data_IF_360750885634
#
_entry.id   IF_360750885634
#
_cell.length_a   1.000
_cell.length_b   1.000
_cell.length_c   1.000
_cell.angle_alpha   90.00
_cell.angle_beta   90.00
_cell.angle_gamma   90.00
#
_symmetry.space_group_name_H-M   'P 1'
#
loop_
_entity.id
_entity.type
_entity.pdbx_description
1 polymer ?
#
# COMPACT_ATOMS: atom_id res chain seq x y z
N UNK A 1 -30.25 26.93 28.91
CA UNK A 1 -29.60 25.47 28.54
C UNK A 1 -28.47 25.55 28.70
N UNK A 2 -27.59 24.49 30.07
CA UNK A 2 -26.95 24.39 30.72
C UNK A 2 -25.70 23.13 29.98
N UNK A 3 -24.45 23.28 29.90
CA UNK A 3 -23.41 22.72 29.42
C UNK A 3 -22.79 21.99 30.43
N UNK A 4 -22.87 21.23 30.80
CA UNK A 4 -21.91 19.77 32.05
C UNK A 4 -20.97 19.48 31.44
N UNK A 5 -19.59 20.10 31.96
CA UNK A 5 -18.58 19.62 31.89
C UNK A 5 -18.31 17.95 32.26
N UNK A 6 -17.51 17.15 31.66
CA UNK A 6 -17.45 15.95 32.55
C UNK A 6 -15.54 15.65 31.72
N UNK A 7 -14.61 16.11 32.75
CA UNK A 7 -13.37 16.01 32.84
C UNK A 7 -13.36 14.36 33.05
N UNK A 8 -12.96 13.54 32.26
CA UNK A 8 -12.59 12.05 32.72
C UNK A 8 -11.06 11.61 32.56
N UNK A 9 -10.10 11.95 33.47
CA UNK A 9 -9.02 11.90 33.81
C UNK A 9 -8.26 10.48 34.19
N UNK A 10 -7.73 9.67 33.61
CA UNK A 10 -7.96 8.06 34.19
C UNK A 10 -5.67 7.84 34.04
N UNK A 11 -5.46 8.50 35.13
CA UNK A 11 -3.87 8.30 35.59
C UNK A 11 -3.62 6.41 35.67
N UNK A 12 -2.56 5.77 35.11
CA UNK A 12 -2.77 4.91 35.48
C UNK A 12 -1.16 4.55 35.43
N UNK A 13 -0.53 4.87 36.91
CA UNK A 13 0.63 4.81 37.43
C UNK A 13 1.19 3.39 38.02
N UNK A 14 1.92 2.46 36.58
CA UNK A 14 1.94 0.99 37.81
C UNK A 14 3.51 0.87 37.79
N UNK A 15 4.15 1.14 39.02
CA UNK A 15 5.21 1.14 39.14
C UNK A 15 6.23 -0.27 39.42
N UNK A 16 7.45 -0.55 39.63
CA UNK A 16 7.70 -1.01 40.66
C UNK A 16 7.84 -2.96 40.22
N UNK A 17 9.29 -3.47 39.88
CA UNK A 17 9.68 -4.59 40.41
C UNK A 17 10.93 -4.75 39.97
N UNK A 18 11.67 -4.32 40.80
CA UNK A 18 13.39 -4.39 41.17
C UNK A 18 13.70 -5.82 41.49
N UNK A 19 14.12 -6.56 40.40
CA UNK A 19 14.71 -7.89 41.55
C UNK A 19 16.05 -8.57 41.08
N UNK A 20 16.83 -7.81 41.34
CA UNK A 20 18.13 -8.48 41.89
C UNK A 20 18.41 -10.16 42.21
N UNK A 21 19.23 -10.72 41.28
CA UNK A 21 19.51 -12.25 41.22
C UNK A 21 20.62 -12.37 40.86
N UNK A 22 22.17 -12.36 41.46
CA UNK A 22 23.36 -12.76 41.01
C UNK A 22 23.14 -14.24 41.11
N UNK A 23 23.43 -15.06 39.84
CA UNK A 23 24.04 -15.81 39.19
C UNK A 23 24.85 -15.57 38.44
N UNK A 24 26.48 -16.57 39.07
CA UNK A 24 27.42 -16.31 38.10
C UNK A 24 27.25 -17.82 38.05
N UNK A 25 27.51 -17.99 36.70
CA UNK A 25 27.82 -19.47 35.80
C UNK A 25 28.72 -18.91 34.23
N UNK A 26 29.99 -18.48 34.39
CA UNK A 26 30.89 -19.17 33.97
C UNK A 26 31.09 -19.69 32.43
N UNK A 27 31.30 -18.50 31.17
CA UNK A 27 32.20 -19.00 30.08
C UNK A 27 32.05 -20.52 29.29
N UNK A 28 30.91 -20.36 28.77
CA UNK A 28 31.44 -21.35 27.48
C UNK A 28 31.09 -20.53 26.14
N UNK A 29 32.52 -20.38 25.53
CA UNK A 29 32.70 -19.47 24.42
C UNK A 29 32.28 -20.28 23.28
N UNK A 30 30.79 -20.20 23.21
CA UNK A 30 30.01 -20.64 22.11
C UNK A 30 30.59 -20.15 20.70
N UNK A 31 31.07 -20.64 19.77
CA UNK A 31 31.36 -20.17 18.46
C UNK A 31 29.96 -19.73 17.87
N UNK A 32 30.60 -18.58 17.34
CA UNK A 32 30.19 -17.44 17.05
C UNK A 32 29.48 -17.36 16.03
N UNK A 33 28.30 -18.08 16.25
CA UNK A 33 26.95 -17.93 15.06
C UNK A 33 26.09 -16.43 15.15
N UNK A 34 26.94 -15.76 14.40
CA UNK A 34 26.49 -13.98 14.41
C UNK A 34 25.45 -14.36 13.57
N UNK A 35 24.18 -14.59 14.14
CA UNK A 35 23.12 -14.38 13.06
C UNK A 35 23.16 -14.09 11.58
N UNK A 36 22.71 -14.64 10.88
CA UNK A 36 22.76 -14.19 9.36
C UNK A 36 22.29 -12.64 9.02
N UNK A 37 21.38 -12.60 10.44
CA UNK A 37 20.36 -10.95 10.23
C UNK A 37 21.64 -9.78 10.73
N UNK A 38 22.67 -10.41 11.67
CA UNK A 38 23.58 -9.42 12.92
C UNK A 38 24.21 -9.11 11.47
N UNK A 39 24.89 -10.62 10.74
CA UNK A 39 26.02 -9.82 9.51
C UNK A 39 25.49 -8.99 8.46
N UNK A 40 24.09 -9.12 8.29
CA UNK A 40 23.41 -8.34 7.33
C UNK A 40 23.58 -7.16 7.29
N UNK A 41 23.37 -6.90 8.74
CA UNK A 41 22.95 -5.29 9.74
C UNK A 41 24.30 -4.60 9.38
N UNK A 42 24.96 -5.24 9.41
CA UNK A 42 26.49 -4.79 10.14
C UNK A 42 27.15 -4.11 8.46
N UNK A 43 26.74 -4.87 7.58
CA UNK A 43 27.33 -4.80 6.20
C UNK A 43 26.19 -3.61 5.52
N UNK A 44 25.07 -3.49 5.93
CA UNK A 44 24.23 -2.67 5.79
C UNK A 44 24.73 -0.94 6.10
N UNK A 45 24.92 -0.91 7.59
CA UNK A 45 25.46 0.16 8.03
C UNK A 45 27.13 0.53 7.56
N UNK A 46 27.31 0.05 6.95
CA UNK A 46 28.87 0.13 6.35
C UNK A 46 29.15 0.65 4.86
N UNK A 47 27.66 0.41 3.96
CA UNK A 47 27.51 0.35 3.17
C UNK A 47 27.77 2.41 2.88
N UNK A 48 27.98 3.07 1.67
CA UNK A 48 28.07 4.26 1.16
C UNK A 48 26.75 4.95 1.43
N UNK A 49 26.61 5.68 1.96
CA UNK A 49 25.12 5.99 1.96
C UNK A 49 24.61 6.27 0.85
N UNK A 50 24.48 6.66 -0.60
CA UNK A 50 24.68 6.49 -1.88
C UNK A 50 23.89 5.30 -2.21
N UNK A 51 24.62 4.62 -1.96
CA UNK A 51 24.16 2.83 -2.09
C UNK A 51 22.89 2.35 -0.82
N UNK A 52 23.19 2.81 -0.08
CA UNK A 52 22.09 2.62 1.06
C UNK A 52 20.77 3.18 0.54
N UNK A 53 21.04 4.36 0.13
CA UNK A 53 19.58 5.78 -0.66
C UNK A 53 19.53 4.93 -1.68
N UNK A 54 20.28 3.93 -2.65
CA UNK A 54 19.56 2.96 -4.11
C UNK A 54 19.04 2.16 -3.77
N UNK A 55 19.73 1.21 -2.69
CA UNK A 55 19.01 -0.19 -2.46
C UNK A 55 17.29 0.25 -1.66
N UNK A 56 17.57 1.12 -0.70
CA UNK A 56 16.79 1.60 -0.19
C UNK A 56 15.23 1.73 -1.27
N UNK A 57 15.74 2.40 -2.24
CA UNK A 57 14.44 3.12 -3.38
C UNK A 57 14.12 1.66 -3.86
N UNK A 58 14.89 1.10 -4.01
CA UNK A 58 14.54 -0.31 -4.91
C UNK A 58 13.80 -1.49 -3.79
N UNK A 59 13.58 -1.07 -2.71
CA UNK A 59 13.18 -2.32 -1.63
C UNK A 59 11.77 -1.34 -1.51
N UNK A 60 12.04 -0.59 -0.88
CA UNK A 60 10.28 0.66 -0.57
C UNK A 60 9.71 1.79 -1.41
N UNK A 61 9.99 1.45 -2.85
CA UNK A 61 9.88 2.00 -3.45
C UNK A 61 8.88 0.96 -4.30
N UNK A 62 7.41 1.14 -4.00
CA UNK A 62 6.23 -0.08 -4.67
C UNK A 62 6.02 0.67 -5.97
N UNK A 63 6.33 -0.24 -6.78
CA UNK A 63 5.51 -0.43 -8.16
C UNK A 63 4.29 0.38 -8.61
N UNK A 64 4.11 0.95 -9.29
CA UNK A 64 2.98 1.55 -10.01
C UNK A 64 1.92 0.57 -10.78
N UNK A 65 0.59 0.31 -9.84
CA UNK A 65 -0.28 -0.51 -10.43
C UNK A 65 -1.75 0.01 -10.50
N UNK A 66 -2.45 -0.70 -11.30
CA UNK A 66 -3.43 -0.55 -10.84
C UNK A 66 -4.24 -1.74 -10.37
N UNK A 67 -4.82 -1.63 -8.72
CA UNK A 67 -5.21 -2.26 -7.68
C UNK A 67 -6.61 -2.40 -7.81
N UNK A 68 -7.29 -3.66 -8.16
CA UNK A 68 -8.99 -3.66 -8.13
C UNK A 68 -9.42 -4.22 -6.69
N UNK A 69 -10.10 -3.89 -6.01
CA UNK A 69 -10.81 -4.36 -4.88
C UNK A 69 -12.37 -4.52 -5.29
N UNK A 70 -12.55 -5.98 -5.07
CA UNK A 70 -13.76 -6.47 -5.38
C UNK A 70 -14.57 -6.46 -4.38
N UNK A 71 -16.23 -6.46 -3.97
CA UNK A 71 -16.86 -6.46 -2.42
C UNK A 71 -16.93 -8.48 -1.76
N UNK A 72 -16.18 -9.04 -3.00
CA UNK A 72 -16.44 -10.81 -3.08
C UNK A 72 -15.19 -11.41 -3.00
N UNK A 73 -13.84 -11.37 -2.31
CA UNK A 73 -12.95 -11.97 -1.83
C UNK A 73 -13.44 -13.52 -1.99
N UNK A 74 -14.28 -13.74 -0.48
CA UNK A 74 -14.55 -15.25 -0.22
C UNK A 74 -16.08 -15.97 -1.51
N UNK A 75 -16.51 -15.28 -2.50
CA UNK A 75 -17.68 -15.64 -3.33
C UNK A 75 -17.13 -15.75 -4.33
N UNK A 76 -15.41 -15.36 -4.76
CA UNK A 76 -15.13 -15.23 -6.31
C UNK A 76 -15.28 -14.49 -7.01
N UNK A 77 -16.50 -13.55 -6.72
CA UNK A 77 -16.88 -13.08 -7.43
C UNK A 77 -16.42 -12.20 -8.72
N UNK A 78 -15.51 -12.10 -9.01
CA UNK A 78 -14.47 -11.12 -10.16
C UNK A 78 -15.48 -11.59 -11.40
N UNK A 79 -16.24 -10.43 -11.78
CA UNK A 79 -16.78 -10.50 -13.41
C UNK A 79 -16.04 -11.20 -13.97
N UNK A 80 -16.58 -12.55 -14.92
CA UNK A 80 -15.89 -13.38 -16.15
C UNK A 80 -14.76 -12.53 -17.01
N UNK A 81 -15.21 -11.12 -17.48
CA UNK A 81 -14.99 -10.09 -18.16
C UNK A 81 -13.63 -9.69 -17.37
N UNK A 82 -13.45 -9.50 -16.23
CA UNK A 82 -12.74 -8.63 -15.84
C UNK A 82 -12.10 -9.82 -15.34
N UNK A 83 -12.21 -11.25 -14.72
CA UNK A 83 -11.44 -12.32 -14.97
C UNK A 83 -10.40 -12.94 -16.39
N UNK A 84 -11.08 -12.97 -17.29
CA UNK A 84 -10.72 -13.09 -18.68
C UNK A 84 -9.29 -11.72 -18.97
N UNK A 85 -9.99 -10.46 -19.15
CA UNK A 85 -9.26 -9.28 -19.20
C UNK A 85 -7.58 -10.12 -18.52
N UNK A 86 -7.76 -9.93 -16.76
CA UNK A 86 -6.84 -10.09 -16.21
C UNK A 86 -5.52 -11.77 -16.42
N UNK A 87 -6.28 -12.57 -17.08
CA UNK A 87 -5.40 -13.29 -17.47
C UNK A 87 -4.27 -13.57 -18.71
N UNK A 88 -4.50 -12.29 -18.92
CA UNK A 88 -3.62 -11.41 -19.99
C UNK A 88 -2.86 -10.66 -19.59
N UNK A 89 -2.98 -10.22 -18.40
CA UNK A 89 -2.17 -9.07 -17.74
C UNK A 89 -0.84 -9.48 -16.99
N UNK A 90 -0.09 -9.10 -17.17
CA UNK A 90 0.70 -9.24 -15.71
C UNK A 90 0.58 -8.51 -14.48
N UNK A 91 0.94 -9.28 -13.06
CA UNK A 91 0.53 -8.97 -12.09
C UNK A 91 1.37 -7.73 -11.75
N UNK A 92 2.68 -7.39 -12.13
CA UNK A 92 3.42 -6.17 -12.28
C UNK A 92 2.34 -5.33 -12.44
N UNK A 93 1.22 -4.96 -13.73
CA UNK A 93 0.66 -4.07 -13.53
C UNK A 93 -0.93 -3.93 -13.36
N UNK A 94 -1.42 -4.94 -13.01
CA UNK A 94 -3.08 -5.04 -12.93
C UNK A 94 -2.99 -5.87 -11.32
N UNK A 95 -3.26 -6.07 -10.01
CA UNK A 95 -3.37 -6.68 -8.86
C UNK A 95 -5.42 -6.47 -8.32
N UNK A 96 -5.68 -7.80 -8.22
CA UNK A 96 -6.67 -7.80 -7.75
C UNK A 96 -6.66 -8.29 -6.43
N UNK A 97 -7.74 -7.56 -5.42
CA UNK A 97 -7.32 -8.33 -3.59
C UNK A 97 -5.78 -8.18 -3.54
N UNK A 98 -4.69 -7.41 -3.54
CA UNK A 98 -3.98 -7.55 -2.83
C UNK A 98 -4.44 -6.56 -1.66
N UNK A 99 -3.64 -7.51 -0.80
CA UNK A 99 -3.92 -6.91 0.46
C UNK A 99 -3.06 -5.51 0.83
N UNK A 100 -3.44 -4.34 0.96
CA UNK A 100 -2.24 -3.23 1.02
C UNK A 100 -1.23 -3.39 1.79
N UNK A 101 -0.08 -3.63 1.96
CA UNK A 101 0.83 -3.66 3.04
C UNK A 101 1.01 -2.89 4.39
N UNK A 102 0.76 -3.58 5.74
CA UNK A 102 0.65 -2.26 6.62
C UNK A 102 1.94 -1.75 7.22
N UNK A 103 1.62 -0.29 7.22
CA UNK A 103 2.74 0.32 7.07
C UNK A 103 3.45 0.37 8.48
N UNK A 104 2.81 -0.28 9.73
CA UNK A 104 3.57 -1.10 10.97
C UNK A 104 4.75 -1.81 10.73
N UNK A 105 4.50 -2.42 9.62
CA UNK A 105 6.03 -3.60 8.80
C UNK A 105 6.95 -3.00 8.22
N UNK A 106 7.10 -1.66 7.74
CA UNK A 106 7.68 -0.36 7.31
C UNK A 106 8.63 0.06 8.20
N UNK A 107 9.80 0.21 8.20
CA UNK A 107 10.57 0.61 9.41
C UNK A 107 9.98 2.22 9.28
N UNK A 108 10.02 2.46 10.59
CA UNK A 108 9.65 4.31 10.82
C UNK A 108 10.32 5.17 9.97
N UNK A 109 11.90 4.97 9.46
CA UNK A 109 12.22 6.30 8.88
C UNK A 109 11.23 6.05 7.08
N UNK A 110 10.98 4.85 7.15
CA UNK A 110 11.00 4.84 5.71
C UNK A 110 9.73 4.73 5.68
N UNK A 111 8.44 4.64 6.65
CA UNK A 111 6.89 4.59 6.48
C UNK A 111 7.03 5.90 5.59
N UNK A 112 7.09 7.00 5.74
CA UNK A 112 6.63 8.23 4.39
C UNK A 112 7.14 8.04 3.24
N UNK A 113 8.30 7.51 2.97
CA UNK A 113 8.80 7.30 1.24
C UNK A 113 7.96 5.99 0.95
N UNK A 114 7.61 5.34 1.49
CA UNK A 114 7.23 3.87 1.29
C UNK A 114 5.37 4.21 1.10
N UNK A 115 4.92 5.40 1.81
CA UNK A 115 3.52 5.65 1.83
C UNK A 115 3.19 6.54 0.49
N UNK A 116 4.13 7.26 0.26
CA UNK A 116 4.29 8.45 -0.79
C UNK A 116 4.38 7.45 -1.74
N UNK A 117 5.42 6.37 -2.23
CA UNK A 117 6.17 5.73 -3.44
C UNK A 117 4.39 4.33 -3.56
N UNK A 118 3.62 4.34 -3.12
CA UNK A 118 2.60 3.05 -2.65
C UNK A 118 0.93 3.62 -2.91
N UNK A 119 0.66 4.52 -2.23
CA UNK A 119 -0.91 5.24 -2.23
C UNK A 119 -0.46 6.71 -2.90
N UNK A 120 0.80 7.24 -2.55
CA UNK A 120 0.90 8.54 -3.03
C UNK A 120 1.20 8.97 -4.34
N UNK A 121 2.04 7.69 -5.40
CA UNK A 121 1.86 7.30 -6.89
C UNK A 121 0.95 8.06 -7.48
N UNK A 122 1.13 9.10 -8.91
CA UNK A 122 0.10 9.25 -9.63
C UNK A 122 -0.01 8.38 -10.70
N UNK A 123 0.44 7.45 -10.26
CA UNK A 123 0.42 6.69 -11.87
C UNK A 123 -0.23 5.16 -11.61
N UNK A 124 -0.15 5.17 -10.10
CA UNK A 124 -1.01 3.60 -9.55
C UNK A 124 -2.82 4.04 -9.19
N UNK A 125 -3.49 3.32 -9.53
CA UNK A 125 -4.71 3.56 -9.69
C UNK A 125 -5.51 2.84 -8.95
N UNK A 126 -6.08 3.24 -7.67
CA UNK A 126 -7.17 2.25 -7.04
C UNK A 126 -8.53 2.42 -7.20
N UNK A 127 -8.91 1.13 -7.66
CA UNK A 127 -10.01 0.88 -8.00
C UNK A 127 -10.93 0.06 -6.79
N UNK A 128 -12.40 0.37 -6.73
CA UNK A 128 -13.63 0.07 -5.39
C UNK A 128 -14.59 -0.37 -5.75
N UNK A 129 -15.00 -1.68 -6.04
CA UNK A 129 -16.75 -2.10 -6.48
C UNK A 129 -17.57 -0.98 -5.62
N UNK A 130 -18.67 -0.75 -6.00
CA UNK A 130 -19.73 -0.58 -5.22
C UNK A 130 -20.28 -1.31 -4.45
N UNK A 131 -20.93 -1.56 -3.45
CA UNK A 131 -21.17 -2.53 -2.62
C UNK A 131 -20.47 -3.31 -1.99
N UNK A 132 -18.71 -3.12 -1.87
CA UNK A 132 -17.68 -3.41 -1.00
C UNK A 132 -18.09 -2.70 0.15
N UNK A 133 -17.98 -3.20 1.12
CA UNK A 133 -18.06 -3.43 3.04
C UNK A 133 -16.74 -3.42 2.61
N UNK A 134 -15.78 -2.34 2.74
CA UNK A 134 -14.48 -1.75 2.71
C UNK A 134 -14.83 -1.66 3.99
N UNK A 135 -14.08 -2.72 5.20
CA UNK A 135 -13.74 -2.19 6.56
C UNK A 135 -12.80 -1.06 6.49
N UNK A 136 -13.55 0.12 6.65
CA UNK A 136 -12.48 1.47 6.49
C UNK A 136 -11.89 1.61 8.02
N UNK A 137 -12.30 0.70 9.11
CA UNK A 137 -11.77 0.39 10.21
C UNK A 137 -9.96 -0.38 10.06
N UNK A 138 -10.10 -0.83 8.86
CA UNK A 138 -8.83 -1.90 8.65
C UNK A 138 -8.01 -1.12 7.97
N UNK A 139 -7.94 0.02 6.94
CA UNK A 139 -6.92 0.56 6.31
C UNK A 139 -7.51 2.32 6.60
N UNK A 140 -6.45 2.36 7.41
CA UNK A 140 -6.22 3.83 7.58
C UNK A 140 -5.55 4.80 6.60
N UNK A 141 -5.19 3.85 5.66
CA UNK A 141 -4.64 4.72 4.29
C UNK A 141 -5.27 5.31 3.47
N UNK A 142 -6.20 4.66 3.41
CA UNK A 142 -7.59 5.47 1.98
C UNK A 142 -7.15 6.75 1.56
N UNK A 143 -6.88 7.71 2.63
CA UNK A 143 -6.74 9.31 2.15
C UNK A 143 -5.47 9.32 2.33
N UNK A 144 -4.07 8.42 2.07
CA UNK A 144 -3.23 9.32 1.34
C UNK A 144 -3.17 8.74 -0.25
N UNK A 145 -4.46 7.46 -0.62
CA UNK A 145 -4.65 7.52 -2.23
C UNK A 145 -5.00 8.46 -3.09
N UNK A 146 -3.77 9.04 -4.08
CA UNK A 146 -4.22 9.91 -4.84
C UNK A 146 -5.26 10.07 -5.92
N UNK A 147 -4.96 8.61 -7.21
CA UNK A 147 -5.99 8.15 -8.05
C UNK A 147 -7.31 7.08 -7.18
N UNK A 148 -8.13 7.27 -6.86
CA UNK A 148 -9.35 6.25 -5.97
C UNK A 148 -10.23 6.56 -7.01
N UNK A 149 -11.06 5.08 -7.93
CA UNK A 149 -12.01 5.16 -8.86
C UNK A 149 -12.84 3.98 -8.14
N UNK A 150 -14.34 4.58 -8.53
CA UNK A 150 -15.09 3.71 -7.87
C UNK A 150 -15.98 3.23 -9.31
N UNK A 151 -15.83 1.67 -9.24
CA UNK A 151 -16.95 0.78 -10.37
C UNK A 151 -18.16 0.72 -10.07
N UNK A 152 -18.96 1.59 -10.64
CA UNK A 152 -20.62 1.25 -11.03
C UNK A 152 -20.58 0.10 -11.74
N UNK A 153 -21.72 -0.78 -11.16
CA UNK A 153 -22.37 -2.45 -11.49
C UNK A 153 -23.43 -1.81 -12.28
N UNK A 154 -23.77 -0.78 -12.55
CA UNK A 154 -25.03 -0.38 -12.99
C UNK A 154 -25.39 1.11 -13.62
N UNK A 155 -25.95 1.82 -14.69
CA UNK A 155 -25.69 2.59 -15.28
C UNK A 155 -27.04 3.74 -14.14
N UNK A 156 -27.45 3.33 -13.00
CA UNK A 156 -28.20 4.11 -12.38
C UNK A 156 -26.96 5.21 -11.50
N UNK A 157 -27.53 6.41 -11.35
CA UNK A 157 -26.46 7.74 -10.60
C UNK A 157 -27.08 7.57 -9.46
N UNK A 158 -27.79 7.06 -8.90
CA UNK A 158 -28.00 7.22 -7.85
C UNK A 158 -27.32 6.57 -6.09
N UNK A 159 -26.94 4.94 -6.64
CA UNK A 159 -26.38 4.23 -6.01
C UNK A 159 -24.35 5.04 -6.29
N UNK A 160 -24.18 5.81 -7.82
CA UNK A 160 -22.87 6.71 -7.76
C UNK A 160 -22.72 7.41 -6.40
N UNK A 161 -24.02 8.33 -6.37
CA UNK A 161 -23.81 9.91 -5.56
C UNK A 161 -23.54 9.58 -4.05
N UNK A 162 -24.53 8.08 -3.31
CA UNK A 162 -24.11 7.49 -1.96
C UNK A 162 -22.82 6.68 -2.03
N UNK A 163 -22.26 6.00 -3.17
CA UNK A 163 -21.02 5.43 -2.62
C UNK A 163 -19.91 6.56 -2.62
N UNK A 164 -19.76 7.25 -3.83
CA UNK A 164 -18.80 8.58 -3.42
C UNK A 164 -19.04 9.27 -2.23
N UNK A 165 -20.25 9.44 -1.85
CA UNK A 165 -20.42 10.37 -0.38
C UNK A 165 -19.93 9.47 0.80
N UNK A 166 -19.83 8.26 0.72
CA UNK A 166 -19.25 7.09 1.65
C UNK A 166 -18.12 6.89 1.85
N UNK A 167 -17.32 6.53 0.21
CA UNK A 167 -15.47 6.99 0.03
C UNK A 167 -14.81 8.11 0.88
N UNK A 168 -15.80 9.13 0.15
CA UNK A 168 -14.92 10.39 0.45
C UNK A 168 -15.15 10.03 1.66
N UNK A 169 -16.08 10.70 2.60
CA UNK A 169 -16.19 10.61 3.94
C UNK A 169 -15.30 9.42 4.66
N UNK A 170 -15.36 8.55 3.87
CA UNK A 170 -13.96 7.38 4.29
C UNK A 170 -12.54 7.27 4.63
N UNK A 171 -12.11 8.16 3.66
CA UNK A 171 -11.00 8.26 3.07
C UNK A 171 -10.77 9.74 3.50
N UNK A 172 -11.44 10.88 3.58
CA UNK A 172 -11.21 11.86 4.34
C UNK A 172 -11.06 12.77 3.39
N UNK A 173 -11.66 12.42 1.55
CA UNK A 173 -11.23 13.01 0.83
C UNK A 173 -12.18 13.80 -0.15
N UNK A 174 -12.38 14.62 -1.25
CA UNK A 174 -13.20 15.23 -1.54
C UNK A 174 -13.95 14.08 -2.23
N UNK A 175 -15.13 14.35 -2.56
CA UNK A 175 -16.11 13.30 -3.35
C UNK A 175 -15.77 13.87 -5.00
N UNK A 176 -15.46 14.93 -5.02
CA UNK A 176 -14.78 15.41 -6.83
C UNK A 176 -13.55 14.63 -7.37
N UNK A 177 -12.47 14.26 -6.21
CA UNK A 177 -11.20 13.49 -6.43
C UNK A 177 -11.45 12.25 -6.84
N UNK A 178 -12.81 11.61 -6.69
CA UNK A 178 -12.71 9.62 -6.74
C UNK A 178 -13.96 10.24 -8.17
N UNK A 179 -12.89 9.32 -8.89
CA UNK A 179 -13.64 8.89 -10.11
C UNK A 179 -14.73 8.11 -10.15
N UNK A 180 -15.46 8.02 -11.31
CA UNK A 180 -16.34 7.35 -11.62
C UNK A 180 -15.81 6.27 -12.78
N UNK A 181 -16.30 4.97 -12.97
CA UNK A 181 -15.97 4.17 -14.07
C UNK A 181 -17.31 3.21 -13.98
N UNK A 182 -16.90 2.22 -15.17
CA UNK A 182 -17.58 0.93 -15.29
C UNK A 182 -17.06 -0.03 -15.30
N UNK A 183 -17.52 -1.06 -15.33
CA UNK A 183 -16.44 -2.44 -15.20
C UNK A 183 -16.19 -2.68 -16.78
N UNK A 184 -16.84 -2.21 -17.88
CA UNK A 184 -16.27 -2.47 -19.58
C UNK A 184 -15.19 -1.30 -19.52
N UNK A 185 -15.15 -0.13 -18.86
CA UNK A 185 -13.92 0.80 -19.21
C UNK A 185 -12.36 -0.28 -18.39
N UNK A 186 -12.11 -0.63 -17.13
CA UNK A 186 -11.53 -1.57 -16.70
C UNK A 186 -10.85 -2.04 -18.03
N UNK A 187 -10.52 -2.97 -18.92
CA UNK A 187 -9.84 -2.99 -20.05
C UNK A 187 -8.99 -2.08 -20.66
N UNK A 188 -10.05 -1.51 -21.11
CA UNK A 188 -9.41 -0.11 -21.55
C UNK A 188 -8.10 0.70 -21.04
N UNK A 189 -8.96 0.95 -19.61
CA UNK A 189 -7.80 1.78 -18.46
C UNK A 189 -6.42 0.42 -18.74
N UNK A 190 -6.61 -0.48 -18.27
CA UNK A 190 -5.73 -1.46 -18.18
C UNK A 190 -4.66 -1.40 -19.28
N UNK A 191 -5.26 -1.55 -20.45
CA UNK A 191 -4.24 -1.66 -22.10
C UNK A 191 -3.54 0.02 -22.33
N UNK A 192 -4.37 0.69 -22.07
CA UNK A 192 -3.57 2.12 -21.48
C UNK A 192 -2.42 2.50 -21.28
N UNK A 193 -2.51 1.56 -19.79
CA UNK A 193 -1.49 1.55 -18.83
C UNK A 193 -0.47 0.64 -19.19
N UNK A 194 -0.66 -0.87 -20.26
CA UNK A 194 0.70 -0.93 -20.10
C UNK A 194 1.10 -0.69 -21.69
N UNK A 195 0.55 -0.07 -22.60
CA UNK A 195 1.04 0.75 -23.65
C UNK A 195 1.93 1.72 -22.89
N UNK A 196 1.51 2.72 -22.28
CA UNK A 196 2.28 3.46 -21.07
C UNK A 196 3.66 2.17 -20.75
N UNK A 197 3.85 1.75 -20.17
CA UNK A 197 4.80 0.81 -19.56
C UNK A 197 5.73 0.32 -20.49
N UNK A 198 5.08 -0.74 -21.55
CA UNK A 198 6.24 -1.21 -22.99
C UNK A 198 6.80 0.05 -22.95
N UNK A 199 6.27 0.92 -23.34
CA UNK A 199 6.80 2.41 -23.91
C UNK A 199 7.98 3.41 -22.97
N UNK A 200 7.58 3.02 -21.76
CA UNK A 200 8.63 3.44 -20.69
C UNK A 200 10.37 2.54 -20.84
N UNK A 201 9.98 1.02 -20.61
CA UNK A 201 10.71 0.19 -20.56
C UNK A 201 11.57 0.61 -21.73
N UNK A 202 10.70 1.01 -22.57
CA UNK A 202 11.86 0.53 -24.51
C UNK A 202 12.63 2.29 -24.17
N UNK A 203 12.08 3.03 -23.69
CA UNK A 203 13.02 4.36 -23.76
C UNK A 203 13.97 3.81 -22.28
N UNK A 204 13.75 3.50 -21.58
CA UNK A 204 15.06 3.35 -20.46
C UNK A 204 16.00 2.33 -21.08
N UNK A 205 15.32 1.17 -21.68
CA UNK A 205 16.36 0.33 -21.95
C UNK A 205 17.40 0.76 -23.30
N UNK A 206 16.88 1.99 -24.04
CA UNK A 206 17.57 2.84 -25.03
C UNK A 206 18.48 4.24 -23.98
N UNK A 207 17.87 4.61 -23.32
CA UNK A 207 18.95 5.58 -22.48
C UNK A 207 20.03 4.64 -21.72
N UNK A 208 19.91 3.49 -21.56
CA UNK A 208 21.28 2.70 -20.89
C UNK A 208 22.07 2.03 -22.05
N UNK A 209 21.59 2.30 -22.98
CA UNK A 209 22.45 1.86 -24.42
C UNK A 209 23.40 3.12 -24.43
N UNK A 210 23.27 3.97 -24.15
CA UNK A 210 24.40 5.17 -24.83
C UNK A 210 25.07 5.84 -23.79
N UNK A 211 25.46 4.48 -22.89
CA UNK A 211 26.64 4.85 -21.89
C UNK A 211 27.74 3.57 -22.21
N UNK A 212 27.75 3.57 -23.49
CA UNK A 212 28.65 2.70 -23.78
C UNK A 212 29.81 4.06 -25.62
N UNK A 213 30.42 4.31 -24.22
CA UNK A 213 31.84 4.66 -25.15
C UNK A 213 31.96 5.65 -26.58
#
# INVERSE_FOLDING_TARGET
MALDDNSNTNSNTGSNGSSTAHGMHDSGFGSGNSSPELELRERLENLPQELYNYIYDLTFTAEAKIRIYTYDEDRGRVPAQLRDAMKHYSKRVVTVHERPPHLLHVDRASRQNFAKSFYGNPDSIFIFSVGCSFPARDNPFISLMKDVRLVLWCNSTVPSRYGRKRIAKWAGISTESIGLIFYKDIPALVKKRIGGVEKAVEKSAAEVIDLTI
#
